data_IF_757970440930
#
_entry.id   IF_757970440930
#
_cell.length_a   1.000
_cell.length_b   1.000
_cell.length_c   1.000
_cell.angle_alpha   90.00
_cell.angle_beta   90.00
_cell.angle_gamma   90.00
#
_symmetry.space_group_name_H-M   'P 1'
#
loop_
_entity.id
_entity.type
_entity.pdbx_description
1 polymer ?
#
# COMPACT_ATOMS: atom_id res chain seq x y z
N UNK A 1 1.38 -1.28 13.42
CA UNK A 1 2.89 -1.71 12.55
C UNK A 1 2.30 -1.80 11.08
N UNK A 2 1.29 -1.66 10.63
CA UNK A 2 1.17 -1.35 8.92
C UNK A 2 1.53 0.18 9.00
N UNK A 3 1.33 0.71 10.08
CA UNK A 3 1.46 2.35 9.57
C UNK A 3 3.21 2.61 9.52
N UNK A 4 4.09 2.50 10.84
CA UNK A 4 5.20 2.38 10.80
C UNK A 4 6.15 1.53 9.10
N UNK A 5 5.64 0.61 8.98
CA UNK A 5 6.00 -0.14 7.59
C UNK A 5 5.78 0.84 6.55
N UNK A 6 4.51 1.34 6.08
CA UNK A 6 4.36 1.95 5.29
C UNK A 6 5.29 3.31 4.67
N UNK A 7 5.24 4.11 5.85
CA UNK A 7 6.28 5.35 6.03
C UNK A 7 7.69 4.62 6.10
N UNK A 8 8.05 3.68 6.10
CA UNK A 8 9.38 3.29 6.07
C UNK A 8 9.83 2.89 4.81
N UNK A 9 8.86 2.46 4.17
CA UNK A 9 8.77 2.28 2.41
C UNK A 9 8.58 3.27 1.79
N UNK A 10 8.58 4.13 1.83
CA UNK A 10 8.46 5.45 1.44
C UNK A 10 9.70 5.94 1.74
N UNK A 11 10.52 6.20 2.93
CA UNK A 11 11.88 6.55 3.31
C UNK A 11 12.46 5.82 2.25
N UNK A 12 12.32 4.68 2.15
CA UNK A 12 13.11 3.81 1.18
C UNK A 12 12.91 3.98 -0.21
N UNK A 13 12.31 4.24 -0.76
CA UNK A 13 11.58 4.50 -2.00
C UNK A 13 12.61 6.38 -2.30
N UNK A 14 11.78 7.36 -1.33
CA UNK A 14 12.85 8.40 -1.78
C UNK A 14 13.99 8.18 -1.69
N UNK A 15 14.95 7.38 -0.92
CA UNK A 15 16.51 7.29 -0.47
C UNK A 15 17.04 6.93 -1.77
N UNK A 16 16.32 5.68 -2.35
CA UNK A 16 16.71 5.23 -4.15
C UNK A 16 16.31 6.08 -4.98
N UNK A 17 15.32 7.27 -4.72
CA UNK A 17 15.45 7.99 -5.92
C UNK A 17 16.54 9.61 -5.61
N UNK A 18 16.71 9.69 -4.42
CA UNK A 18 17.94 10.80 -3.86
C UNK A 18 19.40 9.46 -4.53
N UNK A 19 19.33 8.48 -4.64
CA UNK A 19 20.55 7.65 -4.96
C UNK A 19 20.81 7.95 -6.27
N UNK A 20 19.98 7.48 -7.04
CA UNK A 20 19.45 7.31 -8.36
C UNK A 20 19.93 8.34 -8.97
N UNK A 21 19.30 9.73 -8.66
CA UNK A 21 19.68 11.07 -9.33
C UNK A 21 20.90 11.12 -9.77
N UNK A 22 21.09 12.24 -10.74
CA UNK A 22 22.19 12.56 -10.87
C UNK A 22 22.40 14.03 -10.25
N UNK A 23 21.93 14.64 -9.80
CA UNK A 23 21.97 15.68 -8.95
C UNK A 23 21.37 15.34 -7.08
N UNK A 24 21.42 13.99 -6.69
CA UNK A 24 20.87 13.41 -5.65
C UNK A 24 21.70 13.86 -4.42
N UNK A 25 21.36 13.34 -3.26
CA UNK A 25 22.23 13.52 -2.49
C UNK A 25 22.68 12.45 -1.60
N UNK A 26 23.33 12.01 -1.27
CA UNK A 26 23.91 10.59 -0.55
C UNK A 26 23.89 10.42 0.64
N UNK A 27 24.22 12.07 1.70
CA UNK A 27 23.78 12.11 2.85
C UNK A 27 22.22 12.07 3.10
N UNK A 28 21.40 13.01 1.89
CA UNK A 28 19.75 12.72 2.53
C UNK A 28 19.69 11.24 2.40
N UNK A 29 19.72 10.82 1.36
CA UNK A 29 19.29 9.58 0.84
C UNK A 29 20.10 8.34 2.42
N UNK A 30 21.30 8.52 3.02
CA UNK A 30 21.73 7.83 4.22
C UNK A 30 20.59 8.27 5.41
N UNK A 31 20.46 9.22 5.76
CA UNK A 31 19.87 9.44 6.56
C UNK A 31 18.40 9.35 6.33
N UNK A 32 17.31 9.17 5.11
CA UNK A 32 16.18 8.09 4.99
C UNK A 32 16.20 6.64 5.16
N UNK A 33 17.91 6.29 4.81
CA UNK A 33 17.93 4.83 5.36
C UNK A 33 18.27 4.79 6.68
N UNK A 34 18.88 5.24 7.39
CA UNK A 34 19.06 5.12 8.62
C UNK A 34 17.67 5.75 9.65
N UNK A 35 16.21 6.40 9.07
CA UNK A 35 14.97 6.27 9.62
C UNK A 35 14.10 5.35 9.38
N UNK A 36 14.38 5.18 8.23
CA UNK A 36 14.05 3.71 7.41
C UNK A 36 14.24 2.31 8.59
N UNK A 37 15.57 1.88 8.35
CA UNK A 37 15.96 0.58 8.92
C UNK A 37 15.72 0.99 10.84
N UNK A 38 15.61 2.33 11.16
CA UNK A 38 14.76 2.09 13.06
C UNK A 38 13.81 1.36 13.02
N UNK A 39 12.44 2.05 12.32
CA UNK A 39 11.29 1.61 12.07
C UNK A 39 11.07 0.68 11.54
N UNK A 40 12.07 -0.23 10.77
CA UNK A 40 11.57 -1.84 10.64
C UNK A 40 12.70 -2.38 11.27
N UNK A 41 13.42 -1.83 12.46
CA UNK A 41 14.32 -2.98 13.49
C UNK A 41 15.19 -3.91 12.90
N UNK A 42 15.84 -2.71 12.03
CA UNK A 42 16.93 -3.27 11.10
C UNK A 42 18.51 -2.53 11.47
N UNK A 43 18.57 -3.34 12.67
CA UNK A 43 19.50 -2.54 13.63
C UNK A 43 21.38 -2.08 13.23
N UNK A 44 22.04 -3.43 12.34
CA UNK A 44 22.36 -3.75 11.81
C UNK A 44 22.83 -2.40 10.69
N UNK A 45 21.73 -1.77 10.14
CA UNK A 45 21.81 -1.04 8.30
C UNK A 45 21.46 -0.14 9.66
N UNK A 46 20.93 0.51 10.32
CA UNK A 46 20.64 1.13 11.20
C UNK A 46 21.80 1.68 11.87
N UNK A 47 22.49 1.08 12.13
CA UNK A 47 23.96 1.33 12.65
C UNK A 47 24.81 1.65 12.29
N UNK A 48 24.67 1.01 10.79
CA UNK A 48 25.95 1.30 9.40
C UNK A 48 25.76 2.55 8.97
N UNK A 49 23.90 3.36 8.90
CA UNK A 49 23.82 4.75 8.71
C UNK A 49 24.65 5.75 9.13
N UNK A 50 24.03 5.36 10.76
CA UNK A 50 24.48 6.26 11.31
C UNK A 50 26.14 6.41 11.86
N UNK A 51 26.90 5.31 11.53
CA UNK A 51 28.37 5.58 11.13
C UNK A 51 29.06 6.48 9.85
N UNK A 52 28.06 6.39 8.36
CA UNK A 52 28.60 7.37 7.70
C UNK A 52 27.82 8.83 8.41
N UNK A 53 26.37 8.79 9.18
CA UNK A 53 26.26 10.20 9.44
C UNK A 53 27.21 10.93 10.44
N UNK A 54 28.28 10.11 10.94
CA UNK A 54 29.18 10.28 12.24
C UNK A 54 29.29 10.91 13.42
N UNK A 55 28.07 9.74 13.88
CA UNK A 55 26.95 9.37 15.21
C UNK A 55 28.59 8.97 16.19
N UNK A 56 28.95 9.70 16.90
CA UNK A 56 30.05 9.86 17.67
C UNK A 56 29.85 8.54 18.86
N UNK A 57 28.59 8.16 19.29
CA UNK A 57 28.63 6.77 20.21
C UNK A 57 29.26 5.50 19.27
N UNK A 58 29.23 5.53 17.57
CA UNK A 58 29.61 4.19 17.33
C UNK A 58 31.04 4.88 16.16
N UNK A 59 31.55 5.86 15.99
CA UNK A 59 32.40 6.23 15.45
C UNK A 59 33.62 5.48 16.60
N UNK A 60 33.34 6.67 17.57
CA UNK A 60 34.67 6.26 19.02
C UNK A 60 34.93 4.87 18.70
N UNK A 61 34.02 3.79 18.66
CA UNK A 61 34.52 2.69 19.41
C UNK A 61 35.40 1.68 18.36
N UNK A 62 34.84 2.26 16.72
CA UNK A 62 35.28 1.99 15.62
C UNK A 62 36.81 2.38 15.42
N UNK A 63 37.14 3.69 16.12
CA UNK A 63 38.31 4.00 15.86
C UNK A 63 39.11 3.90 16.66
N UNK A 64 38.69 3.54 18.25
CA UNK A 64 39.73 2.36 18.91
C UNK A 64 39.83 1.31 18.65
N UNK A 65 39.07 0.66 17.37
CA UNK A 65 39.67 -0.48 16.84
C UNK A 65 40.86 -0.44 15.65
N UNK A 66 40.50 0.74 15.28
CA UNK A 66 41.58 0.68 13.66
C UNK A 66 42.83 1.31 14.33
N UNK A 67 42.91 2.04 15.00
CA UNK A 67 43.79 2.29 15.71
C UNK A 67 44.84 1.37 16.54
N UNK A 68 44.06 0.46 17.57
CA UNK A 68 44.45 -0.54 17.56
C UNK A 68 45.32 -1.43 16.46
N UNK A 69 44.70 -1.88 15.48
CA UNK A 69 45.13 -2.16 14.48
C UNK A 69 46.10 -1.77 13.51
N UNK A 70 46.14 -0.29 13.20
CA UNK A 70 47.84 0.15 12.98
C UNK A 70 48.76 0.29 13.79
N UNK A 71 48.88 0.63 15.14
CA UNK A 71 49.57 -0.03 16.04
C UNK A 71 50.07 -1.59 16.48
N UNK A 72 49.54 -2.44 16.18
CA UNK A 72 49.71 -3.87 15.89
C UNK A 72 50.23 -4.09 14.66
N UNK A 73 49.79 -3.74 13.85
CA UNK A 73 50.29 -3.73 12.27
C UNK A 73 52.04 -2.86 12.33
N UNK A 74 52.26 -1.54 12.87
CA UNK A 74 53.66 -0.94 13.05
C UNK A 74 54.46 -1.79 13.45
N UNK A 75 54.28 -2.74 14.95
CA UNK A 75 54.89 -3.12 15.43
C UNK A 75 55.55 -4.61 14.51
N UNK A 76 54.27 -5.14 14.12
CA UNK A 76 54.76 -6.65 13.56
C UNK A 76 55.08 -6.23 11.88
N UNK A 77 55.10 -5.33 11.32
CA UNK A 77 55.23 -4.97 10.11
C UNK A 77 54.76 -6.47 8.96
N UNK A 78 53.18 -6.96 9.34
CA UNK A 78 52.82 -8.27 8.87
C UNK A 78 50.82 -7.97 9.30
N UNK A 79 50.08 -8.47 8.03
CA UNK A 79 48.61 -8.61 7.89
C UNK A 79 48.33 -8.57 9.52
N UNK A 80 47.40 -8.21 10.33
CA UNK A 80 46.57 -8.05 11.47
C UNK A 80 45.91 -9.02 11.73
N UNK A 81 45.79 -10.10 12.45
CA UNK A 81 44.18 -11.26 12.90
C UNK A 81 43.62 -10.13 13.52
N UNK A 82 42.54 -10.05 13.41
CA UNK A 82 41.77 -9.68 14.59
C UNK A 82 40.97 -10.47 15.21
N UNK A 83 41.37 -11.84 15.11
CA UNK A 83 40.65 -13.01 15.59
C UNK A 83 41.64 -13.51 16.84
N UNK A 84 42.52 -12.69 16.83
CA UNK A 84 43.32 -12.86 18.35
C UNK A 84 43.42 -12.01 19.71
N UNK A 85 43.56 -12.62 20.67
CA UNK A 85 43.23 -12.09 21.98
C UNK A 85 43.44 -10.80 22.54
N UNK A 86 44.59 -10.12 21.39
CA UNK A 86 44.55 -8.53 21.67
C UNK A 86 43.67 -7.64 21.53
N UNK A 87 42.61 -8.21 20.36
CA UNK A 87 41.48 -7.69 20.17
C UNK A 87 40.25 -7.76 20.60
N UNK A 88 40.51 -8.90 21.40
CA UNK A 88 39.13 -9.57 21.86
C UNK A 88 38.21 -8.37 23.20
N UNK A 89 39.11 -7.44 23.89
CA UNK A 89 38.88 -6.17 24.85
C UNK A 89 38.06 -5.43 23.98
N UNK A 90 38.15 -5.11 23.09
CA UNK A 90 37.98 -4.27 21.74
C UNK A 90 36.29 -4.80 21.32
N UNK A 91 36.85 -5.48 20.61
CA UNK A 91 35.16 -6.48 19.98
C UNK A 91 34.48 -6.78 20.99
N UNK A 92 34.70 -6.49 22.06
CA UNK A 92 33.55 -7.37 22.99
C UNK A 92 32.85 -5.72 23.45
N UNK A 93 33.62 -4.45 23.67
CA UNK A 93 33.17 -3.36 23.69
C UNK A 93 32.06 -2.95 22.30
N UNK A 94 32.69 -3.20 20.96
CA UNK A 94 31.74 -3.25 19.90
C UNK A 94 30.45 -3.95 19.92
N UNK A 95 30.42 -4.98 20.64
CA UNK A 95 29.18 -5.38 20.62
C UNK A 95 28.66 -5.41 21.60
N UNK A 96 28.68 -4.80 22.54
CA UNK A 96 28.15 -3.96 24.18
C UNK A 96 27.77 -2.60 23.51
N UNK A 97 27.54 -2.36 22.45
CA UNK A 97 27.43 -0.69 22.00
C UNK A 97 26.70 -1.28 20.87
N UNK A 98 26.51 -2.04 20.46
CA UNK A 98 25.54 -2.82 19.50
C UNK A 98 25.68 -2.77 17.69
N UNK A 99 27.52 -2.48 17.87
CA UNK A 99 27.99 -3.29 16.43
C UNK A 99 28.34 -4.15 16.26
N UNK A 100 27.76 -4.51 15.15
CA UNK A 100 27.93 -5.77 14.80
C UNK A 100 29.21 -5.77 13.39
N UNK A 101 30.88 -6.09 14.19
CA UNK A 101 31.98 -5.71 13.69
C UNK A 101 31.97 -6.70 12.30
N UNK A 102 31.54 -7.80 12.36
CA UNK A 102 31.64 -8.47 10.76
C UNK A 102 30.50 -8.52 9.89
N UNK A 103 29.27 -7.76 10.28
CA UNK A 103 28.73 -6.53 9.16
C UNK A 103 29.19 -5.84 8.73
N UNK A 104 29.50 -4.93 9.62
CA UNK A 104 30.37 -3.45 9.62
C UNK A 104 31.66 -3.35 8.64
N UNK A 105 32.67 -3.67 9.30
CA UNK A 105 33.67 -3.95 8.85
C UNK A 105 34.10 -5.10 8.05
N UNK A 106 34.22 -4.77 6.91
CA UNK A 106 34.58 -5.52 5.52
C UNK A 106 35.92 -4.68 5.39
N UNK A 107 36.85 -5.44 4.40
CA UNK A 107 38.04 -4.83 3.68
C UNK A 107 38.04 -3.57 3.13
N UNK A 108 36.73 -3.39 2.29
CA UNK A 108 36.70 -1.88 1.88
C UNK A 108 36.37 -0.75 2.66
N UNK A 109 35.48 -1.15 3.76
CA UNK A 109 35.28 -0.26 4.77
C UNK A 109 36.31 0.10 5.71
N UNK A 110 37.24 -0.60 5.62
CA UNK A 110 38.73 -0.27 6.95
C UNK A 110 39.21 0.37 5.95
N UNK A 111 39.67 -0.26 4.91
CA UNK A 111 40.49 0.53 3.97
C UNK A 111 40.26 2.53 3.71
N UNK A 112 39.03 2.56 3.57
CA UNK A 112 38.39 3.91 3.46
C UNK A 112 38.28 4.74 5.05
N UNK A 113 38.41 3.66 5.93
CA UNK A 113 37.85 4.68 7.10
C UNK A 113 39.03 5.04 7.86
N UNK A 114 40.23 3.92 7.28
CA UNK A 114 41.43 4.51 8.07
C UNK A 114 42.56 5.04 7.33
N UNK A 115 42.15 5.96 6.83
CA UNK A 115 43.26 6.78 5.76
C UNK A 115 42.16 8.54 6.39
N UNK A 116 43.26 9.52 5.93
CA UNK A 116 43.30 10.40 5.95
C UNK A 116 42.43 11.32 4.93
N UNK A 117 43.28 10.35 3.67
CA UNK A 117 43.07 11.02 2.50
C UNK A 117 41.51 10.69 2.12
N UNK A 118 40.99 10.01 2.45
CA UNK A 118 39.49 9.93 1.96
C UNK A 118 38.19 10.07 3.05
N UNK A 119 38.99 11.09 3.99
CA UNK A 119 38.43 12.09 5.24
C UNK A 119 38.25 10.76 6.21
N UNK A 120 38.51 9.45 6.02
CA UNK A 120 38.51 8.31 7.01
C UNK A 120 37.24 8.61 8.18
N UNK A 121 37.33 7.73 9.33
CA UNK A 121 36.03 7.90 10.57
C UNK A 121 35.70 9.68 10.67
N UNK A 122 37.08 10.66 10.45
CA UNK A 122 36.49 11.72 10.66
C UNK A 122 35.82 12.83 10.16
N UNK A 123 34.91 12.56 8.78
CA UNK A 123 34.29 13.11 7.71
C UNK A 123 33.48 12.11 7.68
N UNK A 124 31.80 12.34 7.99
CA UNK A 124 31.03 12.21 7.61
C UNK A 124 30.35 12.11 6.08
N UNK A 125 29.40 11.79 5.87
CA UNK A 125 29.17 11.54 4.49
C UNK A 125 29.07 13.58 4.19
N UNK A 126 27.84 13.98 5.03
CA UNK A 126 27.40 15.23 4.71
C UNK A 126 28.80 16.17 4.50
N UNK A 127 30.13 16.08 5.35
CA UNK A 127 31.09 16.52 5.31
C UNK A 127 31.63 16.72 3.89
N UNK A 128 32.19 14.76 3.37
CA UNK A 128 32.48 14.41 2.13
C UNK A 128 31.45 14.98 1.30
N UNK A 129 30.49 14.91 1.13
CA UNK A 129 29.91 16.05 0.02
C UNK A 129 30.37 17.33 -0.19
N UNK A 130 30.04 18.15 0.84
CA UNK A 130 30.24 19.43 0.92
C UNK A 130 32.05 19.83 0.46
N UNK A 131 32.84 19.06 0.62
CA UNK A 131 34.10 18.95 0.27
C UNK A 131 35.06 18.81 -1.31
N UNK A 132 33.63 18.29 -1.65
CA UNK A 132 34.03 17.73 -2.94
C UNK A 132 34.09 18.89 -4.05
N UNK A 133 33.22 19.79 -3.74
CA UNK A 133 33.05 20.88 -4.94
C UNK A 133 34.64 21.53 -5.19
N UNK A 134 35.26 21.87 -3.48
CA UNK A 134 36.85 22.46 -3.01
C UNK A 134 37.64 21.52 -4.01
N UNK A 135 37.57 20.52 -3.77
CA UNK A 135 38.58 19.36 -4.40
C UNK A 135 38.57 19.23 -6.20
N UNK A 136 37.49 19.46 -6.49
CA UNK A 136 36.73 19.11 -8.21
C UNK A 136 37.62 20.68 -8.60
N UNK A 137 37.51 21.97 -8.23
CA UNK A 137 38.48 23.26 -8.50
C UNK A 137 39.97 22.84 -7.91
N UNK A 138 40.04 22.71 -7.03
CA UNK A 138 42.13 22.72 -6.06
C UNK A 138 42.45 21.96 -6.14
N UNK A 139 41.86 20.49 -6.65
CA UNK A 139 43.13 19.74 -6.28
C UNK A 139 42.53 19.16 -5.17
N UNK A 140 43.80 18.00 -4.57
CA UNK A 140 44.03 17.55 -3.55
C UNK A 140 44.50 18.60 -2.44
N UNK A 141 43.98 18.72 -1.02
CA UNK A 141 44.35 19.62 -0.11
C UNK A 141 45.37 19.45 0.97
N UNK A 142 46.11 18.44 0.57
CA UNK A 142 47.36 17.68 1.45
C UNK A 142 46.67 16.77 2.37
N UNK A 143 45.57 17.22 2.76
CA UNK A 143 45.05 16.13 3.48
C UNK A 143 44.17 15.13 3.02
N UNK A 144 43.11 15.66 2.50
CA UNK A 144 41.77 15.15 1.49
C UNK A 144 42.43 15.09 -0.12
N UNK A 145 42.21 13.63 -0.87
CA UNK A 145 42.58 13.67 -1.93
C UNK A 145 41.18 13.08 -2.90
N UNK A 146 41.35 14.07 -4.42
CA UNK A 146 39.80 14.22 -4.61
C UNK A 146 39.42 12.59 -5.11
N UNK A 147 40.53 11.89 -5.88
CA UNK A 147 40.07 10.52 -6.18
C UNK A 147 39.43 9.72 -4.81
N UNK A 148 40.10 9.89 -3.82
CA UNK A 148 40.02 9.31 -2.59
C UNK A 148 38.69 9.33 -1.88
N UNK A 149 38.36 10.92 -2.18
CA UNK A 149 36.89 11.40 -1.40
C UNK A 149 35.64 10.79 -1.93
N UNK A 150 36.16 10.51 -3.28
CA UNK A 150 34.95 10.23 -4.31
C UNK A 150 34.80 8.58 -4.16
N UNK A 151 35.79 7.67 -4.16
CA UNK A 151 35.80 6.56 -4.12
C UNK A 151 34.99 6.22 -2.70
N UNK A 152 35.06 7.13 -1.66
CA UNK A 152 34.62 7.05 -0.36
C UNK A 152 32.74 7.34 -0.32
N UNK A 153 33.09 8.26 -1.07
CA UNK A 153 31.66 8.16 -1.29
C UNK A 153 30.61 7.85 -2.21
N UNK A 154 31.42 7.15 -2.61
CA UNK A 154 30.66 6.40 -3.74
C UNK A 154 30.31 4.81 -3.44
N UNK A 155 31.24 4.36 -2.44
CA UNK A 155 31.31 3.43 -1.89
C UNK A 155 29.97 3.70 -1.10
N UNK A 156 29.67 4.75 -0.31
CA UNK A 156 28.55 4.88 0.62
C UNK A 156 27.28 4.71 0.03
N UNK A 157 27.70 5.17 -1.12
CA UNK A 157 26.19 5.32 -2.65
C UNK A 157 25.54 3.72 -2.83
N UNK A 158 26.88 3.38 -3.15
CA UNK A 158 26.50 1.80 -3.89
C UNK A 158 25.98 0.92 -2.54
N UNK A 159 26.47 1.04 -1.22
CA UNK A 159 25.68 0.49 -0.40
C UNK A 159 24.58 0.64 0.43
N UNK A 160 24.46 2.47 0.09
CA UNK A 160 22.92 2.59 0.62
C UNK A 160 21.73 2.07 -0.43
N UNK A 161 21.92 2.39 -1.90
CA UNK A 161 21.39 1.56 -2.43
C UNK A 161 21.47 0.42 -2.32
N UNK A 162 22.22 -0.63 -1.90
CA UNK A 162 22.72 -2.23 -1.37
C UNK A 162 21.66 -2.15 -0.49
N UNK A 163 21.65 -1.53 0.58
CA UNK A 163 20.42 -1.59 1.99
C UNK A 163 19.11 -1.53 0.93
N UNK A 164 19.00 -0.49 0.74
CA UNK A 164 17.67 0.56 0.55
C UNK A 164 17.22 -0.73 -0.58
N UNK A 165 17.52 -1.55 -1.25
CA UNK A 165 16.97 -2.37 -2.18
C UNK A 165 16.78 -3.81 -1.59
N UNK A 166 17.52 -4.23 -0.89
CA UNK A 166 17.29 -5.42 -0.12
C UNK A 166 16.30 -5.28 0.99
N UNK A 167 16.03 -3.74 1.73
CA UNK A 167 15.03 -3.98 2.85
C UNK A 167 13.95 -3.81 1.84
N UNK A 168 13.57 -2.61 0.86
CA UNK A 168 12.49 -2.51 -0.17
C UNK A 168 11.95 -4.66 -0.47
N UNK A 169 12.53 -4.66 -1.11
CA UNK A 169 12.11 -6.61 -1.61
C UNK A 169 12.19 -7.25 -0.07
N UNK A 170 12.82 -7.13 0.69
CA UNK A 170 11.96 -7.64 2.55
C UNK A 170 10.84 -7.45 2.43
N UNK A 171 10.61 -6.38 2.74
CA UNK A 171 9.19 -5.53 2.87
C UNK A 171 8.37 -5.15 2.13
N UNK A 172 8.88 -5.22 1.01
CA UNK A 172 7.46 -4.77 -0.47
C UNK A 172 6.73 -5.93 -0.90
N UNK A 173 7.21 -7.20 -0.60
CA UNK A 173 6.48 -8.80 -0.78
C UNK A 173 5.70 -8.82 0.73
N UNK A 174 5.76 -8.52 1.58
CA UNK A 174 4.64 -8.61 1.99
C UNK A 174 3.56 -7.97 1.54
N UNK A 175 3.55 -7.19 1.07
CA UNK A 175 2.50 -6.32 0.67
C UNK A 175 1.99 -6.22 -0.98
N UNK A 176 2.74 -7.25 -1.96
CA UNK A 176 2.66 -6.83 -3.28
C UNK A 176 2.29 -8.45 -3.94
N UNK A 177 1.92 -9.27 -2.82
CA UNK A 177 1.22 -10.72 -3.42
C UNK A 177 -0.52 -10.48 -3.55
N UNK A 178 -0.77 -9.72 -4.53
CA UNK A 178 -2.64 -9.81 -4.23
C UNK A 178 -2.66 -11.25 -4.05
N UNK A 179 -3.43 -11.35 -2.85
CA UNK A 179 -3.48 -12.32 -2.35
C UNK A 179 -4.72 -13.16 -2.79
N UNK A 180 -5.19 -14.80 -3.03
CA UNK A 180 -6.26 -15.32 -3.81
C UNK A 180 -7.20 -14.99 -3.07
N UNK A 181 -7.55 -13.77 -1.96
CA UNK A 181 -8.79 -12.78 -1.88
C UNK A 181 -8.47 -11.59 -2.46
N UNK A 182 -7.84 -10.82 -2.57
CA UNK A 182 -7.46 -10.21 -2.97
C UNK A 182 -8.26 -10.17 -5.08
N UNK A 183 -7.69 -11.23 -5.22
CA UNK A 183 -8.32 -11.44 -6.74
C UNK A 183 -9.49 -12.11 -6.81
N UNK A 184 -10.34 -12.16 -5.77
CA UNK A 184 -11.57 -12.43 -5.21
C UNK A 184 -12.52 -11.40 -4.98
N UNK A 185 -11.80 -10.64 -3.92
CA UNK A 185 -12.39 -9.24 -3.99
C UNK A 185 -12.43 -8.56 -5.10
N UNK A 186 -11.75 -8.18 -5.34
CA UNK A 186 -11.70 -7.48 -6.75
C UNK A 186 -13.08 -8.06 -7.79
N UNK A 187 -12.86 -9.33 -8.41
CA UNK A 187 -14.00 -9.76 -8.96
C UNK A 187 -15.02 -9.55 -8.47
N UNK A 188 -15.83 -9.43 -7.56
CA UNK A 188 -16.97 -9.48 -7.50
C UNK A 188 -16.93 -8.03 -7.26
N UNK A 189 -16.28 -7.53 -6.36
CA UNK A 189 -16.31 -5.51 -6.01
C UNK A 189 -16.85 -5.36 -7.79
N UNK A 190 -15.94 -5.60 -8.80
CA UNK A 190 -16.10 -4.78 -9.83
C UNK A 190 -17.38 -5.06 -10.82
N UNK A 191 -17.46 -6.25 -10.45
CA UNK A 191 -19.38 -7.16 -10.86
C UNK A 191 -20.53 -6.37 -9.99
N UNK A 192 -20.53 -6.15 -8.85
CA UNK A 192 -21.03 -5.42 -7.83
C UNK A 192 -20.80 -4.04 -8.22
N UNK A 193 -19.80 -3.36 -9.02
CA UNK A 193 -19.94 -1.84 -9.20
C UNK A 193 -20.62 -1.82 -10.71
N UNK A 194 -20.86 -2.67 -11.66
CA UNK A 194 -21.26 -2.82 -12.95
C UNK A 194 -22.88 -3.14 -12.45
N UNK A 195 -22.95 -4.05 -11.60
CA UNK A 195 -24.64 -4.08 -11.11
C UNK A 195 -24.97 -2.90 -10.40
N UNK A 196 -25.11 -2.64 -9.34
CA UNK A 196 -25.21 -1.15 -8.72
C UNK A 196 -23.93 -0.82 -7.77
N UNK A 197 -23.62 0.42 -7.77
CA UNK A 197 -22.72 1.59 -7.16
C UNK A 197 -22.52 0.78 -5.63
N UNK A 198 -23.86 1.07 -4.95
CA UNK A 198 -23.94 1.43 -3.98
C UNK A 198 -23.97 0.27 -2.94
N UNK A 199 -24.27 -0.86 -3.86
CA UNK A 199 -23.96 -2.43 -3.16
C UNK A 199 -22.31 -2.46 -3.17
N UNK A 200 -21.36 -2.36 -3.80
CA UNK A 200 -20.05 -2.24 -4.04
C UNK A 200 -19.65 -1.70 -2.93
N UNK A 201 -20.21 -0.47 -2.78
CA UNK A 201 -19.58 0.57 -1.54
C UNK A 201 -20.19 -0.34 -0.06
N UNK A 202 -21.47 -0.84 0.28
CA UNK A 202 -21.60 -1.72 1.20
C UNK A 202 -20.75 -2.69 1.37
N UNK A 203 -20.41 -3.34 0.70
CA UNK A 203 -19.46 -4.50 1.26
C UNK A 203 -18.15 -4.17 1.33
N UNK A 204 -17.83 -2.86 0.82
CA UNK A 204 -16.43 -2.04 1.20
C UNK A 204 -16.26 -2.05 2.51
N UNK A 205 -17.76 -1.21 3.16
CA UNK A 205 -17.80 -0.86 4.24
C UNK A 205 -17.94 -1.65 5.53
N UNK A 206 -18.55 -2.68 4.48
CA UNK A 206 -18.57 -4.00 5.58
C UNK A 206 -17.13 -4.86 5.69
N UNK A 207 -16.20 -4.18 5.18
CA UNK A 207 -14.54 -4.95 4.89
C UNK A 207 -14.23 -4.07 5.53
N UNK A 208 -14.37 -3.10 5.73
CA UNK A 208 -13.46 -1.71 6.60
C UNK A 208 -13.97 -1.95 8.21
N UNK A 209 -15.10 -2.14 7.81
CA UNK A 209 -15.66 -2.14 9.79
C UNK A 209 -14.70 -3.43 10.09
N UNK A 210 -14.56 -4.82 9.54
CA UNK A 210 -14.03 -6.34 10.32
C UNK A 210 -12.70 -5.51 10.76
N UNK A 211 -11.69 -4.72 9.98
CA UNK A 211 -10.75 -4.52 10.19
C UNK A 211 -10.30 -3.02 11.71
N UNK A 212 -11.45 -2.95 12.07
CA UNK A 212 -11.02 -1.61 13.32
C UNK A 212 -11.13 -2.51 14.40
N UNK A 213 -10.92 -2.02 15.32
CA UNK A 213 -10.35 -2.45 16.79
C UNK A 213 -11.84 -2.18 17.97
N UNK A 214 -12.69 -1.80 17.10
CA UNK A 214 -14.27 -1.65 17.97
C UNK A 214 -15.11 -2.75 17.50
N UNK A 215 -15.56 -3.45 18.61
CA UNK A 215 -17.02 -4.01 18.52
C UNK A 215 -18.28 -3.53 18.27
N UNK A 216 -18.22 -2.71 18.04
CA UNK A 216 -19.42 -1.71 17.53
C UNK A 216 -19.54 -1.84 16.24
N UNK A 217 -18.35 -1.29 15.82
CA UNK A 217 -17.84 -1.46 14.21
C UNK A 217 -17.80 -2.80 13.88
N UNK A 218 -17.87 -3.88 14.08
CA UNK A 218 -18.01 -5.43 13.66
C UNK A 218 -19.55 -5.27 13.55
N UNK A 219 -20.17 -5.20 14.69
CA UNK A 219 -21.59 -5.28 14.50
C UNK A 219 -22.58 -4.20 13.56
N UNK A 220 -21.58 -3.04 13.59
CA UNK A 220 -22.58 -2.39 11.86
C UNK A 220 -22.02 -2.98 10.89
N UNK A 221 -20.61 -3.52 10.83
CA UNK A 221 -20.19 -4.69 9.41
C UNK A 221 -21.35 -5.68 9.16
N UNK A 222 -21.57 -6.70 10.20
CA UNK A 222 -22.75 -7.49 9.60
C UNK A 222 -24.10 -7.23 9.24
N UNK A 223 -24.46 -5.49 10.19
CA UNK A 223 -25.61 -4.90 9.81
C UNK A 223 -25.38 -4.73 8.33
N UNK A 224 -24.68 -4.12 7.98
CA UNK A 224 -24.31 -3.83 6.09
C UNK A 224 -24.32 -4.74 5.59
N UNK A 225 -23.66 -6.29 5.41
CA UNK A 225 -23.77 -7.29 5.13
C UNK A 225 -25.24 -7.86 4.84
N UNK A 226 -25.98 -7.41 5.56
CA UNK A 226 -27.92 -8.51 6.08
C UNK A 226 -28.47 -7.12 4.50
N UNK A 227 -28.24 -5.92 5.15
CA UNK A 227 -28.71 -4.58 4.33
C UNK A 227 -27.90 -4.89 3.00
N UNK A 228 -27.08 -5.54 2.28
CA UNK A 228 -26.40 -6.14 1.24
C UNK A 228 -27.12 -6.91 0.76
N UNK A 229 -27.54 -7.72 1.15
CA UNK A 229 -28.05 -9.35 1.04
C UNK A 229 -29.87 -8.78 0.49
N UNK A 230 -30.25 -7.90 1.90
CA UNK A 230 -31.24 -7.52 1.15
C UNK A 230 -31.69 -6.19 -0.25
N UNK A 231 -30.92 -5.84 -0.25
CA UNK A 231 -30.55 -4.88 -1.60
C UNK A 231 -30.02 -5.42 -2.79
N UNK A 232 -29.56 -6.60 -2.74
CA UNK A 232 -29.36 -7.21 -3.77
C UNK A 232 -30.23 -7.93 -4.19
N UNK A 233 -31.31 -9.14 -3.28
CA UNK A 233 -31.92 -9.82 -3.52
C UNK A 233 -33.70 -8.44 -4.72
N UNK A 234 -33.66 -7.54 -4.14
CA UNK A 234 -34.20 -6.42 -4.45
C UNK A 234 -33.66 -5.97 -6.01
N UNK A 235 -32.51 -6.38 -6.61
CA UNK A 235 -31.97 -5.96 -7.71
C UNK A 235 -31.92 -7.47 -8.60
N UNK A 236 -31.72 -8.59 -7.92
CA UNK A 236 -31.56 -9.58 -8.89
C UNK A 236 -33.06 -10.62 -9.29
N UNK A 237 -34.04 -10.19 -8.02
CA UNK A 237 -35.22 -10.71 -8.14
C UNK A 237 -36.42 -9.80 -7.24
N UNK A 238 -36.96 -8.22 -7.82
CA UNK A 238 -37.77 -7.97 -7.44
C UNK A 238 -39.10 -8.61 -6.27
N UNK A 239 -39.52 -7.87 -5.59
CA UNK A 239 -40.66 -8.11 -4.57
C UNK A 239 -41.58 -8.54 -5.08
N UNK A 240 -42.65 -9.37 -4.72
CA UNK A 240 -43.95 -9.54 -5.90
C UNK A 240 -44.79 -10.44 -5.37
N UNK A 241 -45.89 -10.33 -5.78
CA UNK A 241 -47.13 -11.80 -5.41
C UNK A 241 -47.28 -12.93 -5.57
N UNK A 242 -45.91 -13.53 -6.54
CA UNK A 242 -46.07 -14.77 -6.55
C UNK A 242 -46.04 -15.96 -5.70
N UNK A 243 -46.61 -17.39 -6.37
CA UNK A 243 -46.19 -18.36 -5.04
C UNK A 243 -46.06 -19.53 -6.06
N UNK A 244 -44.86 -19.56 -5.66
CA UNK A 244 -43.82 -20.64 -6.27
C UNK A 244 -43.27 -21.55 -5.52
N UNK A 245 -43.98 -23.12 -5.74
CA UNK A 245 -43.71 -24.16 -5.05
C UNK A 245 -43.63 -23.77 -3.60
N UNK A 246 -44.90 -23.24 -3.43
CA UNK A 246 -45.18 -22.78 -1.65
C UNK A 246 -44.08 -21.52 -1.26
N UNK A 247 -43.38 -21.30 -1.95
CA UNK A 247 -43.02 -19.81 -1.31
C UNK A 247 -43.17 -18.95 -1.62
N UNK A 248 -43.18 -17.67 -1.24
CA UNK A 248 -43.59 -16.53 -1.05
C UNK A 248 -42.09 -15.54 -1.71
N UNK A 249 -42.44 -14.46 -2.53
CA UNK A 249 -41.26 -13.19 -2.50
C UNK A 249 -41.50 -12.48 -2.02
N UNK A 250 -42.06 -11.58 -0.84
CA UNK A 250 -42.61 -10.71 -0.46
C UNK A 250 -41.11 -9.75 0.00
N UNK A 251 -40.75 -8.11 0.12
CA UNK A 251 -39.66 -8.00 0.65
C UNK A 251 -38.60 -8.37 1.43
N UNK A 252 -39.14 -8.86 3.25
CA UNK A 252 -38.73 -9.49 3.89
C UNK A 252 -38.22 -10.94 3.97
N UNK A 253 -38.48 -11.70 2.40
CA UNK A 253 -38.44 -12.68 2.00
C UNK A 253 -36.73 -12.25 0.70
N UNK A 254 -36.18 -11.66 1.35
CA UNK A 254 -34.85 -12.04 0.42
C UNK A 254 -34.25 -13.43 0.04
N UNK A 255 -34.19 -14.53 1.07
CA UNK A 255 -33.45 -15.29 0.88
C UNK A 255 -33.85 -16.66 0.06
N UNK A 256 -35.53 -16.21 -0.42
CA UNK A 256 -36.29 -17.46 -0.73
C UNK A 256 -36.54 -16.58 -2.21
N UNK A 257 -35.70 -15.05 -2.45
CA UNK A 257 -36.23 -14.25 -3.66
C UNK A 257 -34.46 -14.69 -4.69
N UNK A 258 -33.32 -14.43 -3.49
CA UNK A 258 -31.87 -14.79 -4.04
C UNK A 258 -31.73 -16.38 -4.73
N UNK A 259 -33.03 -17.22 -4.15
CA UNK A 259 -33.15 -18.96 -4.30
C UNK A 259 -33.40 -18.86 -5.61
N UNK A 260 -34.87 -18.00 -5.84
CA UNK A 260 -35.42 -17.70 -7.09
C UNK A 260 -34.35 -17.71 -8.37
N UNK A 261 -34.18 -16.45 -8.18
CA UNK A 261 -32.77 -16.27 -8.87
C UNK A 261 -31.43 -16.97 -9.30
N UNK A 262 -31.18 -17.94 -8.61
CA UNK A 262 -30.30 -18.93 -8.89
C UNK A 262 -31.39 -20.10 -9.21
N UNK A 263 -32.02 -20.29 -9.03
CA UNK A 263 -32.85 -21.26 -9.85
C UNK A 263 -33.00 -21.37 -11.21
N UNK A 264 -33.34 -19.94 -12.08
CA UNK A 264 -33.68 -19.28 -12.82
C UNK A 264 -32.46 -18.82 -13.59
N UNK A 265 -31.25 -18.46 -12.95
CA UNK A 265 -29.86 -17.65 -13.68
C UNK A 265 -28.99 -19.58 -13.68
N UNK A 266 -29.12 -20.38 -13.10
CA UNK A 266 -28.14 -21.55 -13.01
C UNK A 266 -28.79 -22.92 -13.20
N UNK A 267 -28.52 -22.95 -14.79
CA UNK A 267 -28.59 -24.65 -15.23
C UNK A 267 -27.93 -25.40 -14.61
N UNK A 268 -26.81 -25.73 -14.17
CA UNK A 268 -26.06 -26.55 -13.35
C UNK A 268 -26.20 -26.98 -11.98
N UNK A 269 -26.87 -28.07 -11.94
CA UNK A 269 -27.96 -28.08 -10.63
C UNK A 269 -26.76 -28.41 -9.38
N UNK A 270 -25.37 -29.12 -9.61
CA UNK A 270 -24.33 -28.82 -8.59
C UNK A 270 -24.04 -27.41 -8.11
N UNK A 271 -23.81 -26.49 -9.55
CA UNK A 271 -23.58 -25.26 -8.66
C UNK A 271 -24.39 -24.35 -8.24
N UNK A 272 -25.82 -24.65 -8.06
CA UNK A 272 -26.75 -24.24 -7.59
C UNK A 272 -27.13 -24.64 -6.36
N UNK A 273 -26.91 -25.51 -5.94
CA UNK A 273 -26.56 -26.23 -4.72
C UNK A 273 -25.62 -25.95 -3.74
N UNK A 274 -24.25 -25.23 -4.21
CA UNK A 274 -23.24 -24.63 -3.95
C UNK A 274 -23.86 -23.74 -3.78
N UNK A 275 -24.29 -22.45 -4.32
CA UNK A 275 -24.64 -21.23 -4.34
C UNK A 275 -25.64 -21.12 -3.23
N UNK A 276 -26.86 -22.06 -3.47
CA UNK A 276 -27.96 -22.57 -2.03
C UNK A 276 -27.22 -22.05 -0.73
N UNK A 277 -26.68 -23.57 -0.41
CA UNK A 277 -25.99 -23.56 0.64
C UNK A 277 -25.14 -22.20 1.38
N UNK A 278 -24.63 -21.70 0.48
CA UNK A 278 -23.64 -20.28 0.81
C UNK A 278 -24.70 -19.04 1.19
N UNK A 279 -25.67 -19.07 0.69
CA UNK A 279 -26.89 -18.12 0.58
C UNK A 279 -27.46 -18.56 2.17
N UNK A 280 -27.88 -19.85 2.60
CA UNK A 280 -28.44 -20.45 3.77
C UNK A 280 -27.69 -20.26 4.33
N UNK A 281 -26.04 -20.22 5.10
CA UNK A 281 -25.53 -20.47 5.83
C UNK A 281 -25.42 -18.98 6.36
N UNK A 282 -25.43 -17.92 5.45
CA UNK A 282 -25.47 -16.51 5.63
C UNK A 282 -26.83 -15.97 6.32
N UNK A 283 -27.17 -16.37 5.25
CA UNK A 283 -29.35 -15.79 5.78
C UNK A 283 -29.32 -16.54 7.40
N UNK A 284 -29.08 -18.21 7.80
CA UNK A 284 -29.34 -18.04 9.17
C UNK A 284 -28.22 -17.48 9.88
N UNK A 285 -27.35 -17.23 9.82
CA UNK A 285 -26.21 -16.48 10.49
C UNK A 285 -26.29 -15.25 10.89
N UNK A 286 -26.99 -14.32 10.05
CA UNK A 286 -27.35 -13.03 10.21
C UNK A 286 -28.34 -13.23 10.73
N UNK A 287 -29.28 -13.68 10.52
CA UNK A 287 -30.88 -13.69 11.12
C UNK A 287 -30.27 -13.92 13.00
N UNK A 288 -29.45 -15.32 12.87
CA UNK A 288 -29.19 -15.44 14.46
C UNK A 288 -29.05 -14.28 15.46
N UNK A 289 -27.49 -13.61 14.61
CA UNK A 289 -26.89 -12.37 15.08
C UNK A 289 -27.64 -11.72 15.55
N UNK A 290 -29.16 -11.18 14.03
CA UNK A 290 -29.53 -9.84 14.54
C UNK A 290 -31.14 -10.44 15.91
N UNK A 291 -31.50 -11.86 15.78
CA UNK A 291 -32.53 -11.79 16.89
C UNK A 291 -31.66 -11.36 18.41
N UNK A 292 -30.16 -12.30 18.54
CA UNK A 292 -29.40 -12.16 19.84
C UNK A 292 -29.02 -10.29 19.97
N UNK A 293 -28.72 -9.82 19.35
CA UNK A 293 -28.34 -8.10 19.42
C UNK A 293 -29.49 -7.33 19.53
N UNK A 294 -31.23 -7.38 19.04
CA UNK A 294 -31.96 -6.89 19.12
C UNK A 294 -32.95 -7.43 20.48
N UNK A 295 -32.22 -8.43 21.10
CA UNK A 295 -33.02 -8.79 22.52
C UNK A 295 -32.45 -8.48 23.98
N UNK A 296 -31.56 -7.36 23.49
CA UNK A 296 -30.70 -6.43 24.87
C UNK A 296 -29.26 -7.79 25.07
N UNK A 297 -28.99 -9.08 24.70
CA UNK A 297 -28.50 -9.92 25.00
C UNK A 297 -27.20 -9.30 24.39
N UNK A 298 -25.91 -8.75 24.86
CA UNK A 298 -24.86 -8.34 24.76
C UNK A 298 -23.99 -9.58 24.35
N UNK A 299 -24.36 -10.15 22.91
CA UNK A 299 -23.52 -11.12 22.92
C UNK A 299 -22.75 -10.30 21.60
N UNK A 300 -21.19 -10.32 22.73
CA UNK A 300 -20.37 -9.39 21.97
C UNK A 300 -20.10 -10.12 20.72
N UNK A 301 -19.75 -9.49 19.80
CA UNK A 301 -19.75 -10.33 18.33
C UNK A 301 -18.10 -10.21 18.65
N UNK A 302 -17.48 -11.05 17.92
CA UNK A 302 -16.00 -11.37 18.55
C UNK A 302 -15.23 -10.97 16.92
N UNK A 303 -14.50 -10.00 16.20
CA UNK A 303 -13.42 -9.78 15.57
C UNK A 303 -13.92 -10.95 14.17
N UNK A 304 -13.47 -12.01 15.16
CA UNK A 304 -13.08 -13.41 14.18
C UNK A 304 -14.28 -13.84 13.18
N UNK A 305 -15.40 -13.74 14.39
CA UNK A 305 -17.06 -14.21 13.27
C UNK A 305 -17.25 -13.14 12.42
N UNK A 306 -17.49 -11.74 12.91
CA UNK A 306 -17.17 -10.90 11.43
C UNK A 306 -16.64 -10.70 10.32
N UNK A 307 -15.38 -11.36 10.76
CA UNK A 307 -14.38 -11.34 9.62
C UNK A 307 -14.50 -12.94 8.73
N UNK A 308 -15.32 -13.75 9.56
CA UNK A 308 -15.59 -14.75 8.51
C UNK A 308 -16.53 -14.40 7.41
N UNK A 309 -18.09 -13.81 8.39
CA UNK A 309 -18.87 -13.38 7.54
C UNK A 309 -18.81 -12.86 6.20
N UNK A 310 -17.84 -11.70 6.88
CA UNK A 310 -17.84 -10.63 5.37
C UNK A 310 -16.75 -11.98 4.45
N UNK A 311 -16.33 -12.79 4.66
CA UNK A 311 -15.62 -13.76 3.99
C UNK A 311 -16.52 -14.90 3.11
N UNK A 312 -17.33 -14.82 3.79
CA UNK A 312 -18.39 -15.82 3.48
C UNK A 312 -19.51 -14.75 2.69
N UNK A 313 -19.70 -13.55 2.60
CA UNK A 313 -19.96 -12.88 2.18
C UNK A 313 -19.36 -12.91 0.51
N UNK A 314 -17.99 -12.68 0.23
CA UNK A 314 -17.50 -12.02 -0.35
C UNK A 314 -18.21 -13.54 -1.37
N UNK A 315 -17.21 -15.14 -1.04
CA UNK A 315 -17.35 -16.46 -1.97
C UNK A 315 -19.14 -15.98 -2.60
N UNK A 316 -19.96 -15.69 -1.73
CA UNK A 316 -21.33 -16.25 -2.03
C UNK A 316 -21.62 -15.24 -3.02
N UNK A 317 -21.31 -13.99 -3.33
CA UNK A 317 -21.37 -13.02 -4.19
C UNK A 317 -20.69 -13.76 -5.34
N UNK A 318 -19.40 -14.33 -4.97
CA UNK A 318 -18.91 -14.93 -6.37
C UNK A 318 -19.74 -15.73 -7.26
N UNK A 319 -20.52 -16.59 -6.47
CA UNK A 319 -20.92 -17.71 -7.07
C UNK A 319 -22.65 -17.32 -7.35
N UNK A 320 -22.73 -15.99 -7.37
CA UNK A 320 -24.05 -15.64 -7.67
C UNK A 320 -23.82 -14.72 -8.67
N UNK A 321 -23.35 -13.79 -8.48
CA UNK A 321 -22.76 -12.78 -9.80
C UNK A 321 -22.00 -13.50 -10.50
N UNK A 322 -21.72 -14.51 -10.84
CA UNK A 322 -21.02 -15.25 -11.80
C UNK A 322 -22.14 -15.47 -12.87
N UNK A 323 -23.27 -15.29 -12.55
CA UNK A 323 -24.57 -16.01 -13.46
C UNK A 323 -25.70 -14.88 -13.69
N UNK A 324 -25.33 -13.55 -13.51
CA UNK A 324 -25.94 -12.13 -13.85
C UNK A 324 -25.93 -12.33 -15.72
N UNK A 325 -27.28 -12.34 -15.68
CA UNK A 325 -27.85 -11.66 -17.23
C UNK A 325 -27.06 -10.51 -17.78
N UNK A 326 -26.04 -10.45 -18.65
CA UNK A 326 -25.77 -9.45 -19.00
C UNK A 326 -26.80 -7.72 -19.19
N UNK A 327 -28.11 -8.92 -19.70
CA UNK A 327 -29.13 -7.24 -19.66
C UNK A 327 -29.19 -6.61 -18.10
N UNK A 328 -29.01 -7.64 -16.80
CA UNK A 328 -29.36 -7.26 -15.67
C UNK A 328 -28.18 -7.02 -15.15
N UNK A 329 -27.32 -6.39 -15.63
CA UNK A 329 -25.98 -5.64 -15.31
C UNK A 329 -26.52 -4.34 -15.94
N UNK A 330 -26.45 -3.09 -14.96
CA UNK A 330 -26.76 -2.37 -15.66
C UNK A 330 -26.12 -2.03 -16.52
N UNK A 331 -26.30 -1.66 -18.02
CA UNK A 331 -26.38 -1.79 -19.61
C UNK A 331 -25.75 -0.04 -19.11
N UNK A 332 -24.50 -0.22 -18.48
CA UNK A 332 -23.65 1.74 -18.20
C UNK A 332 -24.49 2.57 -18.96
N UNK A 333 -26.09 2.84 -17.84
CA UNK A 333 -26.66 4.20 -18.00
C UNK A 333 -25.92 5.41 -18.43
N UNK A 334 -25.53 5.63 -19.57
CA UNK A 334 -24.24 7.11 -19.70
C UNK A 334 -24.48 7.64 -18.35
N UNK A 335 -23.64 8.22 -17.59
CA UNK A 335 -23.94 8.83 -16.67
C UNK A 335 -24.45 10.43 -17.50
N UNK A 336 -25.27 11.20 -16.67
CA UNK A 336 -26.67 12.20 -17.19
C UNK A 336 -25.12 13.12 -16.88
N UNK A 337 -25.36 14.46 -18.34
CA UNK A 337 -24.40 15.49 -18.12
C UNK A 337 -25.19 15.88 -17.18
N UNK A 338 -26.66 16.35 -16.16
CA UNK A 338 -27.11 16.91 -15.12
C UNK A 338 -26.80 16.09 -13.54
N UNK A 339 -25.92 14.54 -13.60
CA UNK A 339 -25.67 14.09 -12.66
C UNK A 339 -24.24 13.99 -12.28
N UNK A 340 -24.26 13.93 -13.42
CA UNK A 340 -22.08 13.70 -13.24
C UNK A 340 -21.40 14.46 -12.84
N UNK A 341 -20.60 13.54 -11.94
CA UNK A 341 -19.44 14.45 -10.91
C UNK A 341 -18.41 15.19 -11.77
N UNK A 342 -17.56 15.49 -10.57
CA UNK A 342 -16.13 15.91 -11.18
C UNK A 342 -15.62 14.73 -11.55
N UNK A 343 -15.36 13.76 -10.65
CA UNK A 343 -14.47 13.27 -11.00
C UNK A 343 -15.08 11.94 -12.27
N UNK A 344 -15.98 11.77 -12.90
CA UNK A 344 -16.74 11.68 -14.05
C UNK A 344 -16.51 12.29 -15.07
N UNK A 345 -16.41 13.43 -15.00
CA UNK A 345 -16.23 14.23 -16.26
C UNK A 345 -14.34 14.21 -16.35
N UNK A 346 -13.63 14.13 -15.50
CA UNK A 346 -12.10 13.82 -15.69
C UNK A 346 -12.11 12.60 -16.44
N UNK A 347 -12.16 11.79 -15.99
CA UNK A 347 -11.70 10.19 -16.01
C UNK A 347 -12.36 9.92 -17.44
N UNK A 348 -14.21 10.35 -17.55
CA UNK A 348 -15.06 9.82 -18.78
C UNK A 348 -14.48 10.73 -20.23
N UNK A 349 -14.03 12.06 -19.71
CA UNK A 349 -13.71 13.21 -21.03
C UNK A 349 -12.45 12.67 -21.23
N UNK A 350 -11.57 12.83 -20.32
CA UNK A 350 -10.04 12.56 -19.85
C UNK A 350 -9.64 14.19 -20.69
N UNK A 351 -10.03 14.83 -19.71
CA UNK A 351 -9.84 16.20 -18.95
C UNK A 351 -9.24 16.71 -17.80
N UNK A 352 -8.33 17.38 -17.95
CA UNK A 352 -7.61 18.33 -16.49
C UNK A 352 -9.14 18.18 -15.65
N UNK A 353 -8.80 18.65 -14.34
CA UNK A 353 -9.69 19.14 -13.26
C UNK A 353 -10.17 20.38 -13.40
N UNK A 354 -9.36 21.45 -14.25
CA UNK A 354 -9.68 22.67 -14.90
C UNK A 354 -11.10 22.52 -15.23
N UNK A 355 -10.64 21.91 -16.48
CA UNK A 355 -11.63 21.61 -17.20
C UNK A 355 -13.11 20.97 -16.84
N UNK A 356 -12.85 20.09 -16.19
CA UNK A 356 -13.88 19.41 -15.39
C UNK A 356 -15.05 20.27 -14.31
N UNK A 357 -14.09 21.27 -13.60
CA UNK A 357 -14.63 22.25 -13.12
C UNK A 357 -15.71 23.92 -13.71
N UNK A 358 -14.96 23.24 -14.64
CA UNK A 358 -15.64 24.57 -15.97
C UNK A 358 -16.94 24.10 -16.07
N UNK A 359 -17.04 22.72 -16.39
CA UNK A 359 -18.54 22.24 -17.16
C UNK A 359 -19.30 21.96 -15.83
N UNK A 360 -19.01 21.49 -14.80
CA UNK A 360 -19.44 21.11 -13.59
C UNK A 360 -20.36 22.87 -13.35
N UNK A 361 -19.14 24.26 -13.59
CA UNK A 361 -19.69 25.09 -13.20
C UNK A 361 -21.03 25.75 -14.56
N UNK A 362 -20.43 25.35 -15.67
CA UNK A 362 -21.79 25.16 -16.77
C UNK A 362 -22.63 24.79 -16.57
N UNK A 363 -22.86 23.81 -15.77
CA UNK A 363 -24.26 22.96 -15.51
C UNK A 363 -24.81 23.47 -14.08
N UNK A 364 -24.25 23.92 -12.93
CA UNK A 364 -24.95 25.31 -12.14
C UNK A 364 -25.39 26.21 -12.71
N UNK A 365 -24.89 27.27 -13.61
CA UNK A 365 -25.17 28.64 -14.10
C UNK A 365 -26.49 28.05 -15.29
N UNK A 366 -26.61 26.74 -15.78
CA UNK A 366 -27.81 26.46 -16.24
C UNK A 366 -28.72 25.81 -15.17
N UNK A 367 -29.07 25.62 -14.25
CA UNK A 367 -29.97 24.89 -13.41
C UNK A 367 -29.75 23.51 -13.37
N UNK A 368 -28.88 23.26 -13.80
CA UNK A 368 -28.99 21.51 -14.05
C UNK A 368 -28.85 21.05 -15.27
N UNK A 369 -29.16 22.14 -16.30
CA UNK A 369 -29.46 21.44 -17.81
C UNK A 369 -28.66 21.66 -18.55
N UNK A 370 -27.49 20.89 -18.27
CA UNK A 370 -26.14 21.26 -19.49
C UNK A 370 -26.66 20.13 -20.51
N UNK A 371 -26.43 20.29 -21.74
CA UNK A 371 -26.29 20.00 -22.98
C UNK A 371 -25.12 19.84 -23.38
N UNK A 372 -25.04 18.77 -25.01
CA UNK A 372 -23.59 18.52 -25.34
C UNK A 372 -23.27 19.96 -26.61
N UNK A 373 -24.45 20.74 -26.43
CA UNK A 373 -24.08 21.65 -27.40
C UNK A 373 -23.20 22.54 -26.41
N UNK A 374 -24.04 22.80 -25.19
CA UNK A 374 -23.08 23.70 -24.03
C UNK A 374 -21.66 23.64 -23.90
N UNK A 375 -21.17 22.02 -23.96
CA UNK A 375 -19.81 21.62 -24.05
C UNK A 375 -19.05 22.29 -25.14
N UNK A 376 -19.57 22.27 -26.58
CA UNK A 376 -19.07 23.24 -27.08
C UNK A 376 -18.24 24.67 -26.82
N UNK A 377 -19.16 25.86 -26.23
CA UNK A 377 -18.94 26.54 -25.39
C UNK A 377 -17.55 26.86 -24.35
N UNK A 378 -17.21 25.76 -24.14
CA UNK A 378 -16.90 25.89 -22.92
C UNK A 378 -15.36 25.71 -23.73
N UNK A 379 -14.32 26.80 -23.59
CA UNK A 379 -12.82 26.96 -23.47
C UNK A 379 -11.75 25.71 -22.91
N UNK A 380 -11.60 24.78 -24.07
CA UNK A 380 -10.82 23.72 -23.63
C UNK A 380 -11.64 22.64 -24.52
N UNK A 381 -12.76 22.33 -24.38
CA UNK A 381 -13.34 21.57 -25.10
C UNK A 381 -12.99 21.38 -26.91
N UNK A 382 -12.63 20.44 -26.56
CA UNK A 382 -12.15 20.18 -28.39
C UNK A 382 -13.00 19.15 -29.71
N UNK A 383 -12.91 18.85 -30.41
CA UNK A 383 -13.72 17.87 -30.95
C UNK A 383 -13.97 16.43 -30.37
N UNK A 384 -12.60 15.95 -30.20
CA UNK A 384 -12.11 14.66 -29.48
C UNK A 384 -12.76 14.37 -28.20
N UNK A 385 -12.62 15.53 -27.12
CA UNK A 385 -13.53 15.59 -25.85
C UNK A 385 -15.04 15.73 -26.15
N UNK A 386 -15.60 16.25 -27.14
CA UNK A 386 -16.80 15.93 -27.61
C UNK A 386 -17.88 15.23 -27.72
N UNK A 387 -16.86 13.89 -28.87
CA UNK A 387 -16.98 13.13 -29.01
C UNK A 387 -17.10 11.79 -28.13
N UNK A 388 -16.10 11.81 -27.12
CA UNK A 388 -16.01 11.10 -26.10
C UNK A 388 -17.28 11.62 -25.13
N UNK A 389 -17.95 12.80 -24.83
CA UNK A 389 -18.81 13.05 -23.91
C UNK A 389 -20.23 12.33 -24.53
N UNK A 390 -20.33 12.36 -26.25
CA UNK A 390 -21.66 11.87 -26.99
C UNK A 390 -21.76 10.25 -26.66
N UNK A 391 -20.59 10.02 -26.54
CA UNK A 391 -20.23 8.53 -26.72
C UNK A 391 -20.57 8.12 -24.87
N UNK A 392 -19.90 8.95 -23.54
CA UNK A 392 -20.00 8.00 -22.59
C UNK A 392 -20.57 8.97 -21.54
N UNK A 393 -21.66 9.77 -22.25
CA UNK A 393 -22.71 10.45 -21.16
C UNK A 393 -24.45 10.79 -21.94
N UNK A 394 -24.93 10.53 -20.95
CA UNK A 394 -26.75 10.35 -21.58
C UNK A 394 -26.60 12.57 -21.38
N UNK A 395 -27.53 12.69 -22.39
CA UNK A 395 -27.92 13.92 -21.67
C UNK A 395 -28.98 14.23 -20.83
#
# INVERSE_FOLDING_TARGET
MSDKKSEAIGLLNEALKELESAKGSVTVAVQKLSRASLLLDEKNIYVWSEIQLGNQKYVFHIKKLLDLINKEFQKKQKPVDISSSVFKTVLQELKDNGIDHQFIITSKFASLKNSDSTGGLDHSINILEDQLPYLKKNGNDKTLYLKNVQDHIDYIKKKSHEYCVKLSNKYKYSETSSSCFDLLKNAVDDKLLDLEPELAQQLMFAFKGISSKSSEEWSQALTSCRRLLEALADKLYPPNDKVINKRTFKANQYINRLWQFMSESIESESNRDLAKMHVDYLGSWLEKNYKMTNKGVHAEVNQLEATRVVFHMYLMLSDILEYLDPSQVSANSKPSLITATLDDFEVLLNVKREIAKTIYKARIEKNGSLTFDDLKEIRGIGVKTLQLAKERFAE
#
